data_IF_847466458331
#
_entry.id   IF_847466458331
#
_cell.length_a   1.000
_cell.length_b   1.000
_cell.length_c   1.000
_cell.angle_alpha   90.00
_cell.angle_beta   90.00
_cell.angle_gamma   90.00
#
_symmetry.space_group_name_H-M   'P 1'
#
loop_
_entity.id
_entity.type
_entity.pdbx_description
1 polymer ?
#
# COMPACT_ATOMS: atom_id res chain seq x y z
N UNK A 1 16.89 -2.04 1.57
CA UNK A 1 16.87 -1.68 -0.33
C UNK A 1 15.95 -2.80 -0.48
N UNK A 2 14.86 -2.03 -0.84
CA UNK A 2 13.58 -2.90 -2.08
C UNK A 2 13.99 -3.20 -3.04
N UNK A 3 13.65 -4.30 -3.99
CA UNK A 3 13.93 -4.78 -4.94
C UNK A 3 13.85 -3.72 -5.95
N UNK A 4 12.89 -2.56 -6.16
CA UNK A 4 13.09 -1.14 -7.17
C UNK A 4 14.39 -0.74 -6.86
N UNK A 5 15.18 -0.58 -5.74
CA UNK A 5 16.44 0.15 -5.41
C UNK A 5 17.42 -0.80 -5.69
N UNK A 6 17.60 -2.34 -5.76
CA UNK A 6 18.39 -2.94 -6.35
C UNK A 6 18.10 -2.97 -8.14
N UNK A 7 17.41 -2.80 -8.31
CA UNK A 7 17.21 -2.39 -10.25
C UNK A 7 17.56 -0.65 -10.62
N UNK A 8 17.10 -0.52 -9.73
CA UNK A 8 17.29 1.47 -10.07
C UNK A 8 18.94 1.46 -9.69
N UNK A 9 19.41 0.87 -9.05
CA UNK A 9 21.16 1.26 -8.56
C UNK A 9 21.88 0.29 -9.74
N UNK A 10 21.49 -0.33 -10.54
CA UNK A 10 21.78 -0.95 -11.82
C UNK A 10 22.75 -2.68 -11.13
N UNK A 11 22.66 -2.85 -9.73
CA UNK A 11 22.92 -4.07 -8.82
C UNK A 11 22.36 -5.38 -9.56
N UNK A 12 21.06 -5.27 -10.10
CA UNK A 12 20.56 -6.48 -10.85
C UNK A 12 20.32 -5.95 -12.51
N UNK A 13 20.68 -7.03 -13.26
CA UNK A 13 19.97 -6.66 -14.93
C UNK A 13 18.59 -5.91 -14.82
N UNK A 14 18.30 -5.38 -15.78
CA UNK A 14 16.77 -4.83 -15.87
C UNK A 14 16.22 -5.76 -16.58
N UNK A 15 15.72 -7.07 -16.64
CA UNK A 15 15.57 -8.26 -17.35
C UNK A 15 15.69 -9.61 -16.43
N UNK A 16 15.97 -9.23 -15.26
CA UNK A 16 16.87 -10.13 -13.98
C UNK A 16 15.16 -11.50 -13.61
N UNK A 17 13.61 -10.77 -13.37
CA UNK A 17 12.83 -11.22 -13.29
C UNK A 17 12.68 -12.13 -14.33
N UNK A 18 13.15 -12.17 -15.14
CA UNK A 18 12.72 -13.16 -16.63
C UNK A 18 14.02 -14.32 -16.97
N UNK A 19 15.39 -13.45 -17.00
CA UNK A 19 16.49 -13.98 -16.88
C UNK A 19 17.18 -15.32 -15.89
N UNK A 20 16.68 -14.94 -14.42
CA UNK A 20 16.85 -16.00 -13.17
C UNK A 20 16.60 -16.87 -13.12
N UNK A 21 15.14 -16.77 -13.70
CA UNK A 21 14.07 -18.18 -13.46
C UNK A 21 13.33 -18.90 -14.49
N UNK A 22 13.49 -20.29 -15.01
CA UNK A 22 12.74 -20.04 -16.44
C UNK A 22 11.35 -20.21 -16.11
N UNK A 23 10.33 -19.90 -17.40
CA UNK A 23 9.37 -19.46 -17.19
C UNK A 23 7.95 -20.77 -16.40
N UNK A 24 8.58 -21.84 -16.66
CA UNK A 24 7.72 -22.81 -16.54
C UNK A 24 7.96 -22.86 -14.70
N UNK A 25 8.73 -22.27 -14.14
CA UNK A 25 9.00 -22.47 -12.49
C UNK A 25 8.20 -20.96 -12.38
N UNK A 26 8.28 -19.70 -12.84
CA UNK A 26 7.05 -18.66 -12.70
C UNK A 26 5.84 -18.68 -12.86
N UNK A 27 5.86 -20.03 -14.00
CA UNK A 27 4.17 -20.32 -13.82
C UNK A 27 4.17 -20.80 -12.51
N UNK A 28 4.41 -21.77 -12.36
CA UNK A 28 4.10 -22.65 -10.92
C UNK A 28 4.09 -21.61 -9.50
N UNK A 29 4.91 -20.85 -9.42
CA UNK A 29 4.75 -19.37 -8.16
C UNK A 29 3.62 -18.84 -8.42
N UNK A 30 3.28 -18.27 -9.59
CA UNK A 30 1.74 -17.60 -9.83
C UNK A 30 0.85 -19.02 -9.23
N UNK A 31 0.91 -19.59 -10.09
CA UNK A 31 -0.23 -21.40 -8.93
C UNK A 31 -0.27 -20.55 -7.86
N UNK A 32 0.66 -21.33 -7.11
CA UNK A 32 0.90 -20.91 -5.84
C UNK A 32 0.51 -19.74 -5.10
N UNK A 33 0.82 -18.55 -5.49
CA UNK A 33 0.31 -17.56 -5.26
C UNK A 33 -0.95 -17.04 -5.23
N UNK A 34 -1.85 -17.57 -6.35
CA UNK A 34 -2.94 -17.14 -6.16
C UNK A 34 -3.83 -18.33 -5.41
N UNK A 35 -3.27 -19.58 -5.67
CA UNK A 35 -4.45 -19.99 -4.24
C UNK A 35 -3.98 -19.75 -2.70
N UNK A 36 -2.63 -18.91 -2.90
CA UNK A 36 -2.34 -18.56 -1.32
C UNK A 36 -3.62 -17.32 -0.91
N UNK A 37 -3.97 -16.57 -2.02
CA UNK A 37 -4.65 -15.62 -2.10
C UNK A 37 -5.90 -15.60 -2.19
N UNK A 38 -6.39 -16.52 -2.66
CA UNK A 38 -7.60 -17.29 -2.80
C UNK A 38 -7.99 -18.44 -1.31
N UNK A 39 -7.35 -19.16 -1.19
CA UNK A 39 -7.17 -20.14 0.34
C UNK A 39 -6.90 -19.55 1.38
N UNK A 40 -7.15 -20.45 2.55
CA UNK A 40 -5.94 -20.51 3.77
C UNK A 40 -5.11 -21.35 3.81
N UNK A 41 -3.70 -21.05 2.91
CA UNK A 41 -2.69 -21.64 2.69
C UNK A 41 -1.79 -21.65 4.06
N UNK A 42 -2.19 -21.09 4.97
CA UNK A 42 -1.18 -21.11 6.06
C UNK A 42 0.25 -20.31 5.47
N UNK A 43 0.22 -19.42 4.37
CA UNK A 43 1.95 -18.82 4.21
C UNK A 43 1.33 -17.56 4.48
N UNK A 44 2.85 -16.98 5.25
CA UNK A 44 2.66 -15.34 5.72
C UNK A 44 1.89 -14.45 4.70
N UNK A 45 1.26 -13.46 5.14
CA UNK A 45 0.99 -12.24 4.07
C UNK A 45 1.71 -11.94 3.50
N UNK A 46 2.88 -11.49 4.38
CA UNK A 46 4.56 -10.84 4.44
C UNK A 46 5.34 -11.63 3.02
N UNK A 47 5.02 -12.81 3.14
CA UNK A 47 5.41 -13.67 1.64
C UNK A 47 5.10 -13.73 0.38
N UNK A 48 3.54 -13.35 0.96
CA UNK A 48 2.82 -13.94 -0.73
C UNK A 48 3.09 -12.19 -1.39
N UNK A 49 2.49 -11.06 -0.52
CA UNK A 49 2.84 -9.77 -1.47
C UNK A 49 4.93 -9.58 -1.79
N UNK A 50 5.52 -9.69 -1.24
CA UNK A 50 6.92 -10.10 -1.58
C UNK A 50 6.91 -10.78 -2.60
N UNK A 51 6.40 -12.22 -3.02
CA UNK A 51 6.66 -12.78 -3.94
C UNK A 51 5.74 -12.62 -5.37
N UNK A 52 4.28 -11.75 -4.69
CA UNK A 52 4.13 -11.07 -6.13
C UNK A 52 4.82 -9.94 -6.47
N UNK A 53 5.75 -9.14 -5.94
CA UNK A 53 6.30 -7.78 -5.99
C UNK A 53 7.34 -8.52 -6.81
N UNK A 54 8.33 -9.72 -6.90
CA UNK A 54 9.58 -10.24 -6.69
C UNK A 54 9.03 -10.74 -8.39
N UNK A 55 8.12 -11.88 -8.48
CA UNK A 55 7.88 -12.13 -9.73
C UNK A 55 7.17 -11.24 -10.49
N UNK A 56 6.90 -10.22 -10.20
CA UNK A 56 5.75 -9.50 -11.16
C UNK A 56 4.81 -10.22 -11.43
N UNK A 57 3.70 -10.36 -10.62
CA UNK A 57 2.28 -11.65 -10.83
C UNK A 57 1.39 -10.36 -10.65
N UNK A 58 0.93 -9.91 -11.50
CA UNK A 58 0.11 -8.80 -11.78
C UNK A 58 -1.52 -8.90 -12.26
N UNK A 59 -1.22 -10.37 -13.45
CA UNK A 59 -2.62 -10.71 -13.95
C UNK A 59 -3.47 -12.03 -12.78
N UNK A 60 -3.82 -11.43 -11.97
CA UNK A 60 -4.77 -12.13 -11.11
C UNK A 60 -5.97 -11.97 -10.73
N UNK A 61 -6.96 -12.04 -10.43
CA UNK A 61 -8.44 -11.97 -11.19
C UNK A 61 -8.67 -10.55 -10.13
N UNK A 62 -9.08 -9.50 -10.41
CA UNK A 62 -9.71 -8.07 -9.04
C UNK A 62 -10.07 -8.85 -8.44
N UNK A 63 -11.33 -9.25 -7.98
CA UNK A 63 -11.49 -10.03 -6.80
C UNK A 63 -11.10 -10.76 -6.23
N UNK A 64 -10.01 -11.90 -6.78
CA UNK A 64 -9.43 -12.42 -5.70
C UNK A 64 -8.38 -11.60 -4.68
N UNK A 65 -7.64 -10.41 -5.08
CA UNK A 65 -6.93 -9.73 -4.78
C UNK A 65 -7.46 -8.66 -3.66
N UNK A 66 -8.64 -8.32 -3.88
CA UNK A 66 -9.90 -7.45 -3.08
C UNK A 66 -10.04 -8.33 -1.87
N UNK A 67 -10.54 -9.88 -1.86
CA UNK A 67 -11.38 -10.32 -1.23
C UNK A 67 -10.03 -10.45 0.03
N UNK A 68 -8.95 -10.63 -0.56
CA UNK A 68 -7.39 -11.25 0.24
C UNK A 68 -6.80 -9.61 0.99
N UNK A 69 -7.38 -8.39 0.38
CA UNK A 69 -6.88 -7.31 1.01
C UNK A 69 -7.65 -7.01 2.04
N UNK A 70 -8.95 -7.55 2.02
CA UNK A 70 -9.99 -7.52 3.08
C UNK A 70 -9.28 -8.12 4.01
N UNK A 71 -9.76 -9.16 3.93
CA UNK A 71 -9.17 -10.07 5.05
C UNK A 71 -7.80 -9.41 5.74
N UNK A 72 -6.56 -9.19 4.99
CA UNK A 72 -5.36 -8.59 5.20
C UNK A 72 -5.93 -6.99 6.20
N UNK A 73 -6.29 -6.35 6.05
CA UNK A 73 -7.68 -5.44 6.78
C UNK A 73 -7.94 -5.58 7.89
N UNK A 74 -9.03 -6.63 8.20
CA UNK A 74 -9.03 -7.28 9.58
C UNK A 74 -8.55 -8.25 10.19
N UNK A 75 -6.90 -8.65 9.84
CA UNK A 75 -6.27 -9.28 10.74
C UNK A 75 -4.96 -8.28 10.98
N UNK A 76 -5.24 -7.20 10.68
CA UNK A 76 -4.42 -5.77 11.26
C UNK A 76 -2.87 -6.06 10.38
N UNK A 77 -3.37 -6.80 9.52
CA UNK A 77 -1.76 -7.34 8.46
C UNK A 77 -1.31 -5.53 7.56
N UNK A 78 -1.28 -4.63 8.18
CA UNK A 78 -1.38 -3.10 7.00
C UNK A 78 -0.23 -3.26 6.32
N UNK A 79 0.63 -3.82 7.12
CA UNK A 79 1.93 -3.73 5.87
C UNK A 79 1.70 -4.21 4.66
N UNK A 80 1.41 -5.50 4.73
CA UNK A 80 1.00 -6.76 3.71
C UNK A 80 -0.49 -6.11 2.60
N UNK A 81 -1.25 -5.05 3.29
CA UNK A 81 -2.30 -4.28 2.84
C UNK A 81 -1.60 -3.20 2.14
N UNK A 82 -0.56 -2.34 2.46
CA UNK A 82 0.04 -1.43 1.40
C UNK A 82 0.61 -1.81 0.07
N UNK A 83 1.27 -2.41 0.39
CA UNK A 83 2.50 -3.77 -0.48
C UNK A 83 1.53 -4.44 -1.75
N UNK A 84 0.28 -4.71 -1.19
CA UNK A 84 -1.15 -5.13 -2.14
C UNK A 84 -1.01 -4.12 -3.23
N UNK A 85 -1.87 -2.55 -2.39
CA UNK A 85 -1.97 -1.40 -3.18
C UNK A 85 -1.08 -0.97 -3.52
N UNK A 86 0.64 -0.47 -3.18
CA UNK A 86 1.43 -0.84 -4.04
C UNK A 86 1.96 -1.31 -5.46
N UNK A 87 1.56 -2.82 -5.12
CA UNK A 87 1.49 -3.58 -6.65
C UNK A 87 0.80 -3.44 -7.56
N UNK A 88 -0.49 -3.33 -6.76
CA UNK A 88 -1.93 -3.05 -7.86
C UNK A 88 -2.39 -2.07 -7.65
N UNK A 89 -1.19 -0.67 -8.06
CA UNK A 89 -1.66 0.45 -8.50
C UNK A 89 -2.87 1.25 -8.92
N UNK A 90 -3.65 0.39 -10.24
CA UNK A 90 -4.18 1.14 -11.33
C UNK A 90 -5.91 -0.24 -10.42
N UNK A 91 -5.46 -0.62 -9.12
CA UNK A 91 -6.79 -0.93 -8.96
C UNK A 91 -7.59 -0.04 -8.49
N UNK A 92 -9.46 -0.39 -8.47
CA UNK A 92 -9.90 0.93 -7.39
C UNK A 92 -10.22 0.66 -5.84
N UNK A 93 -9.57 0.75 -5.19
CA UNK A 93 -9.10 0.43 -4.12
C UNK A 93 -10.06 0.93 -3.28
N UNK A 94 -10.93 0.20 -2.21
CA UNK A 94 -11.08 1.42 -0.89
C UNK A 94 -10.70 2.10 0.03
N UNK A 95 -10.07 3.07 -0.62
CA UNK A 95 -8.85 4.20 0.05
C UNK A 95 -9.40 4.31 1.37
N UNK A 96 -10.76 4.44 2.06
CA UNK A 96 -11.78 5.23 2.72
C UNK A 96 -11.52 4.13 3.96
N UNK A 97 -12.14 3.09 3.77
CA UNK A 97 -12.43 2.04 4.39
C UNK A 97 -11.18 1.24 4.86
N UNK A 98 -9.73 1.55 4.34
CA UNK A 98 -8.44 1.75 4.72
C UNK A 98 -7.96 2.22 5.77
N UNK A 99 -8.40 3.38 5.73
CA UNK A 99 -8.28 4.72 6.26
C UNK A 99 -8.95 4.75 7.59
N UNK A 100 -10.42 4.39 7.37
CA UNK A 100 -10.77 4.02 8.54
C UNK A 100 -10.82 2.70 9.64
N UNK A 101 -9.80 1.53 8.91
CA UNK A 101 -9.35 0.92 9.68
C UNK A 101 -8.20 0.79 10.58
N UNK A 102 -7.21 2.00 9.31
CA UNK A 102 -6.26 2.18 10.10
C UNK A 102 -5.92 2.84 11.56
N UNK A 103 -7.27 4.47 11.05
CA UNK A 103 -7.42 5.53 11.91
C UNK A 103 -7.80 4.75 13.87
N UNK A 104 -8.53 3.83 13.28
CA UNK A 104 -9.49 2.79 14.46
C UNK A 104 -8.55 2.13 15.44
N UNK A 105 -7.58 1.79 14.90
CA UNK A 105 -6.57 1.16 15.39
C UNK A 105 -5.41 2.04 15.48
N UNK A 106 -4.98 3.18 15.70
CA UNK A 106 -4.34 4.28 15.71
C UNK A 106 -3.06 3.75 15.02
N UNK A 107 -3.22 3.82 13.89
CA UNK A 107 -2.19 3.11 13.33
C UNK A 107 -1.67 4.15 12.09
N UNK A 108 -1.33 5.68 12.43
CA UNK A 108 -1.74 6.71 11.92
C UNK A 108 -0.18 6.81 10.43
N UNK A 109 0.93 6.04 10.97
CA UNK A 109 2.03 6.04 10.29
C UNK A 109 1.35 4.64 8.67
N UNK A 110 1.00 3.90 8.93
CA UNK A 110 -0.01 3.17 7.73
C UNK A 110 -1.25 3.81 7.09
N UNK A 111 -1.87 4.72 7.65
CA UNK A 111 -2.54 5.61 7.22
C UNK A 111 -1.83 6.47 6.42
N UNK A 112 -0.93 7.49 6.90
CA UNK A 112 -0.14 8.14 6.20
C UNK A 112 0.81 7.79 4.67
N UNK A 113 1.14 6.47 4.86
CA UNK A 113 1.88 5.83 3.79
C UNK A 113 0.91 5.07 2.85
N UNK A 114 -0.40 4.82 3.33
CA UNK A 114 -1.51 4.85 2.07
C UNK A 114 -1.35 5.80 1.83
N UNK A 115 -1.89 6.95 1.69
CA UNK A 115 -1.87 8.49 0.92
C UNK A 115 -0.83 8.59 0.07
N UNK A 116 0.44 8.71 0.35
CA UNK A 116 1.91 8.06 -0.33
C UNK A 116 2.07 7.84 -1.21
N UNK A 117 1.47 6.25 -1.35
CA UNK A 117 1.64 5.01 -2.26
C UNK A 117 0.11 5.75 -3.08
N UNK A 118 -1.06 6.11 -3.15
CA UNK A 118 -1.88 6.21 -3.89
C UNK A 118 -1.82 8.03 -4.39
N UNK A 119 -1.11 8.74 -3.86
CA UNK A 119 -1.18 10.52 -4.27
C UNK A 119 -1.07 10.31 -6.03
N UNK A 120 0.22 9.40 -6.76
CA UNK A 120 0.74 9.54 -7.90
C UNK A 120 -0.09 8.46 -8.81
N UNK A 121 -1.01 8.19 -8.08
CA UNK A 121 -2.40 7.48 -9.06
C UNK A 121 -3.69 8.27 -9.25
N UNK A 122 -4.00 9.29 -7.97
CA UNK A 122 -5.34 9.89 -7.86
C UNK A 122 -5.37 10.94 -8.42
N UNK A 123 -6.44 11.49 -8.83
CA UNK A 123 -6.60 13.16 -9.06
C UNK A 123 -6.47 14.08 -8.33
N UNK A 124 -6.09 14.61 -8.04
CA UNK A 124 -5.86 16.42 -7.27
C UNK A 124 -7.28 16.00 -6.06
N UNK A 125 -8.21 16.51 -6.78
CA UNK A 125 -9.57 15.98 -5.79
C UNK A 125 -10.11 14.68 -5.20
N UNK A 126 -9.73 14.00 -5.70
CA UNK A 126 -10.00 12.60 -5.15
C UNK A 126 -9.12 12.56 -3.73
N UNK A 127 -7.74 12.86 -4.05
CA UNK A 127 -6.44 13.10 -3.40
C UNK A 127 -6.68 13.40 -1.60
N UNK A 128 -7.58 15.30 -2.04
CA UNK A 128 -7.73 16.05 -1.01
C UNK A 128 -9.11 15.43 -0.62
N UNK A 129 -9.95 15.06 -0.99
CA UNK A 129 -10.95 14.23 -0.14
C UNK A 129 -10.33 13.58 0.85
N UNK A 130 -10.10 12.33 0.67
CA UNK A 130 -9.10 11.23 1.49
C UNK A 130 -8.62 12.36 2.44
N UNK A 131 -7.82 13.23 2.24
CA UNK A 131 -7.12 13.92 3.21
C UNK A 131 -7.82 14.56 4.21
N UNK A 132 -8.80 15.07 3.54
CA UNK A 132 -10.39 16.35 4.51
C UNK A 132 -10.50 15.03 5.39
N UNK A 133 -11.19 13.45 4.97
CA UNK A 133 -11.54 12.45 5.92
C UNK A 133 -10.85 12.17 6.88
N UNK A 134 -9.12 12.56 6.64
CA UNK A 134 -8.37 11.83 7.72
C UNK A 134 -8.19 12.99 8.72
N UNK A 135 -8.42 14.38 8.54
CA UNK A 135 -8.91 15.41 9.37
C UNK A 135 -9.57 15.43 10.09
N UNK A 136 -10.73 15.04 9.49
CA UNK A 136 -12.10 14.54 10.11
C UNK A 136 -12.01 13.28 11.46
N UNK A 137 -11.25 12.69 10.64
CA UNK A 137 -11.19 11.34 11.99
C UNK A 137 -10.07 11.45 12.90
N UNK A 138 -9.34 12.29 12.46
CA UNK A 138 -8.15 12.99 13.57
C UNK A 138 -8.70 13.96 14.77
N UNK A 139 -9.49 14.47 14.08
CA UNK A 139 -10.37 15.53 14.72
C UNK A 139 -11.08 14.40 15.86
N UNK A 140 -11.89 13.66 15.32
CA UNK A 140 -12.72 12.45 16.25
C UNK A 140 -11.96 11.80 17.52
N UNK A 141 -10.89 11.75 17.61
CA UNK A 141 -9.55 10.80 17.97
C UNK A 141 -8.94 12.04 18.81
N UNK A 142 -9.53 13.18 19.07
CA UNK A 142 -8.44 14.02 19.29
C UNK A 142 -7.19 14.08 19.03
N UNK A 143 -6.53 14.06 18.07
CA UNK A 143 -5.60 13.88 17.75
C UNK A 143 -4.81 15.09 16.75
N UNK A 144 -4.92 15.97 17.54
CA UNK A 144 -4.60 17.67 17.43
C UNK A 144 -3.49 17.94 16.19
N UNK A 145 -2.42 17.72 16.49
CA UNK A 145 -0.99 17.90 15.87
C UNK A 145 -1.29 16.99 14.54
N UNK A 146 -2.31 16.12 14.41
CA UNK A 146 -2.46 15.59 13.37
C UNK A 146 -3.08 16.04 12.37
N UNK A 147 -4.49 16.30 12.74
CA UNK A 147 -5.50 17.60 12.24
C UNK A 147 -4.81 19.02 11.78
N UNK A 148 -3.70 19.47 12.08
CA UNK A 148 -3.25 20.50 11.66
C UNK A 148 -1.95 19.98 10.42
N UNK A 149 -1.57 18.83 11.07
CA UNK A 149 -0.80 18.15 9.62
C UNK A 149 -1.41 18.03 8.46
N UNK A 150 -2.62 16.79 8.20
CA UNK A 150 -3.53 16.68 7.22
C UNK A 150 -4.61 18.18 6.51
N UNK A 151 -4.77 19.12 7.77
CA UNK A 151 -5.13 20.77 6.95
C UNK A 151 -4.25 20.98 6.17
N UNK A 152 -3.06 21.36 6.37
CA UNK A 152 -1.87 21.42 5.09
C UNK A 152 -1.51 20.85 4.20
N UNK A 153 -1.78 19.64 4.47
CA UNK A 153 -1.70 18.60 3.20
C UNK A 153 -2.87 18.77 2.80
N UNK A 154 -4.38 18.46 3.08
CA UNK A 154 -5.29 19.01 2.06
C UNK A 154 -5.58 20.58 0.99
N UNK A 155 -4.62 21.26 2.29
CA UNK A 155 -4.38 22.94 1.32
C UNK A 155 -3.58 22.77 0.63
N UNK A 156 -2.76 21.91 0.51
CA UNK A 156 -1.01 22.39 -0.65
C UNK A 156 -1.60 21.26 -1.41
N UNK A 157 -2.79 20.34 -1.34
CA UNK A 157 -2.50 19.19 -2.55
C UNK A 157 -1.92 18.67 -2.86
N UNK A 158 -0.55 18.31 -2.00
CA UNK A 158 0.01 17.90 -2.14
C UNK A 158 1.12 16.87 -0.60
N UNK A 159 1.71 15.82 -0.60
CA UNK A 159 2.23 14.79 0.13
C UNK A 159 4.01 15.14 0.45
N UNK A 160 4.61 15.63 -0.58
CA UNK A 160 6.00 15.83 -0.64
C UNK A 160 5.69 17.05 0.97
N UNK A 161 5.35 18.05 1.23
CA UNK A 161 5.13 19.41 1.96
C UNK A 161 4.75 18.38 3.26
N UNK A 162 4.17 17.48 3.26
CA UNK A 162 3.59 16.48 4.57
C UNK A 162 5.10 15.99 5.50
N UNK A 163 5.74 15.70 4.50
CA UNK A 163 6.71 14.85 5.07
C UNK A 163 7.87 15.95 5.87
N UNK A 164 8.14 16.90 5.06
CA UNK A 164 9.16 17.97 5.86
C UNK A 164 8.21 18.71 7.14
N UNK A 165 6.50 18.41 7.18
CA UNK A 165 6.10 19.22 8.27
C UNK A 165 5.84 17.98 9.37
N UNK A 166 5.83 16.80 8.98
CA UNK A 166 5.75 15.62 9.81
C UNK A 166 7.16 15.82 10.69
N UNK A 167 8.19 15.44 9.88
CA UNK A 167 9.90 15.76 10.31
C UNK A 167 10.21 17.14 11.54
N UNK A 168 8.99 17.83 11.51
CA UNK A 168 9.27 19.35 12.03
C UNK A 168 7.83 19.50 13.13
N UNK A 169 6.91 18.45 13.47
CA UNK A 169 5.92 18.04 14.48
C UNK A 169 6.01 17.28 15.26
N UNK A 170 7.01 15.95 14.97
CA UNK A 170 6.75 14.62 15.16
C UNK A 170 8.49 14.14 15.96
N UNK A 171 9.36 15.57 15.75
CA UNK A 171 10.74 15.61 16.45
C UNK A 171 11.01 15.97 17.58
#
# INVERSE_FOLDING_TARGET
>A
MALSDLTSSGVLPTDWASTVLPPAIRAEVAVVVEAALSTDSGVSPKVVVKTLALFQIDHIGLAVVMVYAKKLVVAGAYVSVLKCVEHFTWMPWPHMDMLEAFVATKSWPMAEQLLKIIQPALDGPTFRHLTMSLVTLSTQQQELKRVDLYHKMAAAGEYELANDLRDRFLG
#
